data_IF_308158546592
#
_entry.id   IF_308158546592
#
_cell.length_a   1.000
_cell.length_b   1.000
_cell.length_c   1.000
_cell.angle_alpha   90.00
_cell.angle_beta   90.00
_cell.angle_gamma   90.00
#
_symmetry.space_group_name_H-M   'P 1'
#
loop_
_entity.id
_entity.type
_entity.pdbx_description
1 polymer ?
#
# COMPACT_ATOMS: atom_id res chain seq x y z
N UNK A 1 -44.66 32.87 -22.01
CA UNK A 1 -46.46 32.60 -22.67
C UNK A 1 -46.03 31.17 -22.74
N UNK A 2 -46.91 30.88 -21.61
CA UNK A 2 -47.83 29.37 -21.65
C UNK A 2 -47.53 28.45 -22.48
N UNK A 3 -47.66 27.03 -22.09
CA UNK A 3 -48.54 26.53 -21.16
C UNK A 3 -48.47 24.83 -21.09
N UNK A 4 -47.99 24.12 -19.77
CA UNK A 4 -48.94 23.37 -19.39
C UNK A 4 -49.20 21.74 -20.41
N UNK A 5 -49.41 20.31 -20.21
CA UNK A 5 -50.29 19.93 -18.84
C UNK A 5 -49.83 18.98 -19.92
N UNK A 6 -49.74 17.79 -18.85
CA UNK A 6 -50.66 16.32 -17.96
C UNK A 6 -50.23 15.11 -19.36
N UNK A 7 -50.26 13.92 -18.61
CA UNK A 7 -50.42 12.31 -18.34
C UNK A 7 -49.78 11.60 -18.12
N UNK A 8 -50.22 10.71 -17.26
CA UNK A 8 -50.78 10.34 -15.77
C UNK A 8 -51.69 8.97 -16.98
N UNK A 9 -50.75 7.87 -16.32
CA UNK A 9 -51.72 6.74 -16.22
C UNK A 9 -50.09 5.41 -15.88
N UNK A 10 -50.11 4.84 -14.90
CA UNK A 10 -50.90 3.96 -14.02
C UNK A 10 -50.83 2.66 -14.92
N UNK A 11 -50.13 1.82 -14.43
CA UNK A 11 -50.87 -0.12 -13.82
C UNK A 11 -49.46 -0.86 -13.97
N UNK A 12 -49.51 -0.87 -12.66
CA UNK A 12 -49.44 -2.44 -12.02
C UNK A 12 -49.60 -3.52 -12.81
N UNK A 13 -48.36 -4.35 -12.74
CA UNK A 13 -48.29 -5.97 -12.62
C UNK A 13 -47.56 -6.42 -12.06
N UNK A 14 -48.28 -7.00 -10.59
CA UNK A 14 -46.96 -8.01 -9.46
C UNK A 14 -47.38 -9.17 -10.52
N UNK A 15 -45.55 -9.92 -10.37
CA UNK A 15 -45.64 -10.89 -10.21
C UNK A 15 -44.66 -11.65 -9.32
N UNK A 16 -45.78 -12.54 -8.10
CA UNK A 16 -44.80 -13.23 -7.37
C UNK A 16 -44.40 -14.20 -8.06
N UNK A 17 -42.64 -15.02 -7.74
CA UNK A 17 -42.03 -15.80 -7.82
C UNK A 17 -41.30 -16.50 -6.92
N UNK A 18 -42.28 -16.76 -6.06
CA UNK A 18 -41.46 -17.85 -5.37
C UNK A 18 -40.32 -19.59 -6.01
N UNK A 19 -39.37 -19.42 -5.45
CA UNK A 19 -38.90 -20.85 -5.25
C UNK A 19 -37.52 -21.21 -5.65
N UNK A 20 -36.80 -21.72 -5.43
CA UNK A 20 -36.08 -22.41 -4.78
C UNK A 20 -35.72 -22.68 -3.50
N UNK A 21 -35.58 -23.22 -2.33
CA UNK A 21 -35.06 -23.79 -1.69
C UNK A 21 -33.97 -25.13 -2.29
N UNK A 22 -32.77 -25.06 -2.18
CA UNK A 22 -31.94 -25.68 -2.18
C UNK A 22 -30.67 -25.93 -1.54
N UNK A 23 -30.94 -26.68 -0.26
CA UNK A 23 -30.20 -27.06 0.58
C UNK A 23 -29.23 -27.45 0.17
N UNK A 24 -28.17 -27.14 0.31
CA UNK A 24 -26.93 -27.81 0.50
C UNK A 24 -26.01 -27.24 1.39
N UNK A 25 -25.66 -27.90 2.82
CA UNK A 25 -24.89 -27.44 3.56
C UNK A 25 -23.51 -28.15 3.34
N UNK A 26 -22.42 -26.93 2.96
CA UNK A 26 -21.26 -27.20 3.46
C UNK A 26 -20.92 -26.12 3.71
N UNK A 27 -20.53 -25.62 5.73
CA UNK A 27 -19.61 -24.44 6.19
C UNK A 27 -17.99 -24.95 5.42
N UNK A 28 -18.06 -24.08 4.56
CA UNK A 28 -16.45 -23.75 4.55
C UNK A 28 -16.30 -22.33 4.90
N UNK A 29 -15.64 -22.38 6.03
CA UNK A 29 -14.40 -21.25 6.32
C UNK A 29 -14.19 -20.18 4.98
N UNK A 30 -14.99 -19.53 5.39
CA UNK A 30 -14.34 -18.00 4.20
C UNK A 30 -13.76 -17.12 5.28
N UNK A 31 -12.75 -17.92 5.71
CA UNK A 31 -11.08 -16.95 6.54
C UNK A 31 -11.40 -15.64 5.16
N UNK A 32 -11.83 -15.13 6.02
CA UNK A 32 -11.66 -13.41 5.46
C UNK A 32 -9.99 -13.47 5.14
N UNK A 33 -9.79 -13.72 3.94
CA UNK A 33 -8.71 -13.50 3.19
C UNK A 33 -8.64 -12.30 3.39
N UNK A 34 -7.92 -11.73 4.12
CA UNK A 34 -6.88 -10.09 4.07
C UNK A 34 -6.28 -10.02 2.29
N UNK A 35 -6.79 -8.60 2.15
CA UNK A 35 -6.52 -8.69 1.35
C UNK A 35 -4.92 -8.30 1.09
N UNK A 36 -3.87 -8.99 0.65
CA UNK A 36 -2.56 -9.07 0.85
C UNK A 36 -2.10 -7.79 0.25
N UNK A 37 -2.19 -6.40 1.33
CA UNK A 37 -1.43 -5.73 0.81
C UNK A 37 -0.10 -5.57 0.09
N UNK A 38 0.72 -4.86 -1.06
CA UNK A 38 1.43 -5.06 -1.13
C UNK A 38 2.33 -3.65 -0.68
N UNK A 39 3.77 -3.49 -0.56
CA UNK A 39 4.10 -2.41 0.16
C UNK A 39 5.45 -2.44 -0.80
N UNK A 40 5.86 -1.35 -1.03
CA UNK A 40 7.02 -1.36 -1.96
C UNK A 40 7.79 -0.62 -0.74
N UNK A 41 9.45 -1.31 -0.90
CA UNK A 41 10.34 -0.51 -0.03
C UNK A 41 11.57 -0.44 -0.89
N UNK A 42 11.91 0.84 -1.08
CA UNK A 42 13.65 0.86 -1.55
C UNK A 42 14.47 1.14 -0.65
N UNK A 43 15.64 0.54 -0.96
CA UNK A 43 16.79 -0.07 0.20
C UNK A 43 17.74 -0.09 0.05
N UNK A 44 19.26 0.44 0.22
CA UNK A 44 20.88 0.33 0.01
C UNK A 44 20.70 -1.07 -0.07
N UNK A 45 21.83 -2.19 -0.67
CA UNK A 45 21.79 -3.71 -0.48
C UNK A 45 22.03 -3.83 0.95
N UNK A 46 23.19 -3.63 1.89
CA UNK A 46 23.60 -3.81 2.61
C UNK A 46 23.43 -2.50 4.09
N UNK A 47 23.74 -2.46 5.03
CA UNK A 47 22.74 -3.70 5.61
C UNK A 47 21.03 -3.72 5.19
N UNK A 48 21.01 -2.41 4.74
CA UNK A 48 18.76 -2.17 5.16
C UNK A 48 18.31 -3.60 4.17
N UNK A 49 18.44 -3.51 2.94
CA UNK A 49 17.89 -4.65 2.74
C UNK A 49 17.58 -6.19 3.01
N UNK A 50 19.40 -6.47 3.57
CA UNK A 50 19.02 -7.61 4.56
C UNK A 50 18.02 -7.50 5.61
N UNK A 51 18.18 -6.40 6.52
CA UNK A 51 17.08 -6.27 7.49
C UNK A 51 15.75 -6.44 7.12
N UNK A 52 15.12 -5.94 5.86
CA UNK A 52 14.35 -6.21 5.55
C UNK A 52 13.73 -7.35 4.81
N UNK A 53 14.59 -8.37 4.46
CA UNK A 53 14.32 -9.89 3.82
C UNK A 53 14.51 -10.69 5.38
N UNK A 54 14.52 -10.12 6.33
CA UNK A 54 14.27 -10.79 7.80
C UNK A 54 13.27 -10.59 8.45
N UNK A 55 12.71 -8.83 7.99
CA UNK A 55 11.25 -8.81 8.57
C UNK A 55 10.21 -9.32 7.46
N UNK A 56 10.54 -9.70 6.36
CA UNK A 56 9.53 -9.77 4.93
C UNK A 56 8.59 -11.10 5.54
N UNK A 57 9.16 -11.99 6.14
CA UNK A 57 8.15 -13.15 7.04
C UNK A 57 7.30 -12.68 7.96
N UNK A 58 7.46 -11.59 8.50
CA UNK A 58 6.77 -11.29 10.13
C UNK A 58 5.95 -10.80 9.32
N UNK A 59 6.38 -9.83 8.38
CA UNK A 59 4.80 -8.56 7.82
C UNK A 59 3.68 -9.62 6.74
N UNK A 60 4.36 -10.50 6.61
CA UNK A 60 3.58 -11.64 5.71
C UNK A 60 2.90 -12.14 6.69
N UNK A 61 2.79 -12.23 7.55
CA UNK A 61 1.77 -13.19 9.29
C UNK A 61 0.90 -11.61 9.14
N UNK A 62 1.11 -10.56 9.14
CA UNK A 62 0.34 -9.42 9.33
C UNK A 62 -0.84 -8.91 8.01
N UNK A 63 -0.39 -10.22 6.85
CA UNK A 63 -1.08 -9.82 5.83
C UNK A 63 -0.39 -8.27 4.87
N UNK A 64 0.57 -8.37 4.59
CA UNK A 64 1.69 -7.39 4.06
C UNK A 64 2.95 -8.14 2.97
N UNK A 65 2.54 -8.19 2.01
CA UNK A 65 3.56 -8.50 1.12
C UNK A 65 4.39 -7.50 0.68
N UNK A 66 5.81 -7.77 1.35
CA UNK A 66 7.09 -6.64 1.28
C UNK A 66 7.75 -7.10 0.01
N UNK A 67 7.62 -5.88 -0.35
CA UNK A 67 8.22 -6.11 -2.24
C UNK A 67 9.55 -5.08 -1.92
N UNK A 68 10.85 -5.37 -1.87
CA UNK A 68 11.99 -4.56 -1.78
C UNK A 68 12.71 -4.88 -3.17
N UNK A 69 13.18 -3.14 -3.29
CA UNK A 69 13.86 -2.56 -4.55
C UNK A 69 15.13 -2.41 -4.48
N UNK A 70 15.93 -2.61 -4.43
CA UNK A 70 17.73 -2.19 -4.18
C UNK A 70 18.17 -1.12 -5.20
N UNK A 71 18.72 -0.75 -4.59
CA UNK A 71 19.51 0.56 -4.98
C UNK A 71 20.57 1.22 -4.47
N UNK A 72 21.76 1.10 -5.59
CA UNK A 72 23.36 0.96 -5.24
C UNK A 72 23.49 2.70 -5.34
N UNK A 73 22.83 3.61 -5.01
CA UNK A 73 23.09 5.16 -5.35
C UNK A 73 22.49 5.47 -4.05
N UNK A 74 22.43 6.70 -3.36
CA UNK A 74 21.86 7.72 -2.70
C UNK A 74 20.97 8.45 -3.31
N UNK A 75 20.46 8.38 -4.71
CA UNK A 75 19.33 9.96 -5.05
C UNK A 75 18.38 8.83 -6.21
N UNK A 76 18.53 7.75 -6.51
CA UNK A 76 17.08 7.46 -7.18
C UNK A 76 16.22 6.80 -5.90
N UNK A 77 16.49 6.20 -4.35
CA UNK A 77 15.56 6.00 -3.79
C UNK A 77 14.47 7.40 -3.41
N UNK A 78 14.91 8.64 -3.36
CA UNK A 78 14.19 9.55 -3.12
C UNK A 78 13.34 10.14 -4.40
N UNK A 79 14.10 9.64 -5.86
CA UNK A 79 13.63 9.82 -6.57
C UNK A 79 12.37 9.31 -6.74
N UNK A 80 12.79 7.86 -7.33
CA UNK A 80 11.53 6.60 -6.85
C UNK A 80 10.26 6.77 -6.27
N UNK A 81 10.24 7.50 -4.48
CA UNK A 81 9.52 7.83 -3.74
C UNK A 81 8.57 8.85 -4.25
N UNK A 82 8.90 9.64 -4.67
CA UNK A 82 8.72 11.38 -5.35
C UNK A 82 7.50 10.74 -6.45
N UNK A 83 8.36 9.98 -7.49
CA UNK A 83 7.70 9.13 -8.43
C UNK A 83 6.68 8.43 -8.45
N UNK A 84 6.47 7.91 -7.04
CA UNK A 84 5.60 7.11 -6.75
C UNK A 84 5.81 5.56 -7.55
N UNK A 85 7.19 5.14 -7.30
CA UNK A 85 7.69 3.75 -8.23
C UNK A 85 7.54 3.02 -6.60
N UNK A 86 8.19 3.52 -5.51
CA UNK A 86 7.75 2.87 -4.43
C UNK A 86 7.12 3.30 -3.53
N UNK A 87 7.17 2.75 -2.61
CA UNK A 87 5.79 3.20 -1.28
C UNK A 87 6.56 3.94 -0.02
N UNK A 88 7.88 3.20 0.03
CA UNK A 88 8.59 3.88 1.22
C UNK A 88 10.05 3.57 1.16
N UNK A 89 10.90 3.75 1.72
CA UNK A 89 12.46 3.56 1.39
C UNK A 89 13.23 3.55 2.76
N UNK A 90 14.12 3.02 2.81
CA UNK A 90 15.22 2.66 3.98
C UNK A 90 16.66 2.73 3.42
N UNK A 91 17.40 3.60 3.33
CA UNK A 91 18.48 3.91 3.12
C UNK A 91 19.48 5.10 3.96
N UNK A 92 18.40 6.10 4.38
CA UNK A 92 19.14 7.26 4.49
C UNK A 92 19.01 7.70 6.23
N UNK A 93 19.96 8.40 7.02
CA UNK A 93 19.53 8.99 7.74
C UNK A 93 18.81 10.61 8.17
N UNK A 94 18.80 10.66 9.41
CA UNK A 94 17.74 12.02 9.31
C UNK A 94 18.25 13.14 8.78
N UNK A 95 19.58 13.56 8.98
CA UNK A 95 20.23 14.45 8.31
C UNK A 95 20.51 14.71 6.92
N UNK A 96 20.66 13.72 6.24
CA UNK A 96 20.55 13.37 4.88
C UNK A 96 18.66 13.65 4.36
N UNK A 97 18.30 13.26 5.20
CA UNK A 97 16.83 13.41 4.12
C UNK A 97 16.36 14.81 4.97
N UNK A 98 16.34 15.40 5.66
CA UNK A 98 16.26 16.74 5.87
C UNK A 98 16.87 18.19 4.92
N UNK A 99 18.19 17.22 4.37
CA UNK A 99 18.72 17.68 3.48
C UNK A 99 17.97 18.27 2.16
N UNK A 100 17.56 16.80 1.57
CA UNK A 100 17.35 16.17 0.46
C UNK A 100 15.44 16.91 0.57
N UNK A 101 15.12 17.16 1.41
CA UNK A 101 13.90 17.72 1.81
C UNK A 101 13.86 19.18 1.61
N UNK A 102 14.80 19.87 1.88
CA UNK A 102 15.05 21.41 1.97
C UNK A 102 15.64 21.42 0.55
N UNK A 103 16.42 20.71 -0.13
CA UNK A 103 17.07 21.17 -1.60
C UNK A 103 16.37 20.88 -3.00
N UNK A 104 15.52 19.68 -2.39
CA UNK A 104 14.26 19.40 -3.74
C UNK A 104 12.99 19.59 -3.73
N UNK A 105 12.73 19.87 -2.30
CA UNK A 105 10.98 20.52 -2.27
C UNK A 105 10.64 19.21 -2.09
N UNK A 106 11.05 18.28 -1.51
CA UNK A 106 10.16 15.92 -1.10
C UNK A 106 9.17 17.19 -0.05
N UNK A 107 7.71 15.88 0.10
CA UNK A 107 7.11 16.19 0.68
C UNK A 107 6.72 14.72 1.47
N UNK A 108 8.52 14.85 2.14
CA UNK A 108 8.42 13.35 2.65
C UNK A 108 8.90 13.48 4.19
N UNK A 109 7.74 11.92 5.12
CA UNK A 109 7.87 12.33 6.29
C UNK A 109 8.58 11.04 7.07
N UNK A 110 9.36 11.66 7.86
CA UNK A 110 10.33 10.52 8.85
C UNK A 110 8.99 8.99 9.27
N UNK A 111 9.12 7.96 9.11
CA UNK A 111 8.10 6.77 9.53
C UNK A 111 8.92 6.70 10.49
N UNK A 112 10.06 6.60 10.94
CA UNK A 112 10.81 6.27 12.34
C UNK A 112 12.52 5.73 12.23
N UNK A 113 12.84 5.45 13.18
CA UNK A 113 14.45 4.42 13.12
C UNK A 113 14.28 3.96 13.56
N UNK A 114 15.45 2.87 12.61
CA UNK A 114 15.47 1.36 12.49
C UNK A 114 16.75 1.25 13.57
N UNK A 115 18.06 1.35 12.36
CA UNK A 115 19.50 1.48 13.48
C UNK A 115 20.51 3.00 13.37
N UNK A 116 21.13 2.50 13.66
CA UNK A 116 22.36 3.74 13.74
C UNK A 116 23.58 2.67 12.79
N UNK A 117 24.66 3.51 12.17
CA UNK A 117 25.45 3.38 11.29
C UNK A 117 26.81 4.07 12.06
N UNK A 118 27.74 3.44 12.66
CA UNK A 118 28.75 4.43 13.42
C UNK A 118 30.20 4.85 12.39
N UNK A 119 30.20 5.51 12.42
CA UNK A 119 31.37 5.94 11.64
C UNK A 119 32.90 5.62 12.07
N UNK A 120 33.79 4.47 11.78
CA UNK A 120 35.19 4.49 12.26
C UNK A 120 36.35 4.71 11.28
N UNK A 121 37.21 5.02 11.79
CA UNK A 121 38.37 5.45 10.92
C UNK A 121 39.91 3.83 11.75
N UNK A 122 39.93 3.49 10.79
CA UNK A 122 41.03 2.36 10.66
C UNK A 122 42.69 2.30 10.28
#
# INVERSE_FOLDING_TARGET
>A
MKKKIFGLAAALLLTVGLAACGNNSDSKDSANKADDTTLKVGASPTPHAEILEHVKPLLKDEGIDLEIVKFDDYVLPNQSLEEGDIDANYFQHIPYLNKEIKEKGYDFVNAGAVHIEPMGLY
#
